data_IF_153297665730
#
_entry.id   IF_153297665730
#
_cell.length_a   1.000
_cell.length_b   1.000
_cell.length_c   1.000
_cell.angle_alpha   90.00
_cell.angle_beta   90.00
_cell.angle_gamma   90.00
#
_symmetry.space_group_name_H-M   'P 1'
#
loop_
_entity.id
_entity.type
_entity.pdbx_description
1 polymer ?
#
# COMPACT_ATOMS: atom_id res chain seq x y z
N UNK A 1 -8.68 7.64 24.85
CA UNK A 1 -8.76 7.66 23.31
C UNK A 1 -7.52 6.43 22.83
N UNK A 2 -7.71 6.36 22.43
CA UNK A 2 -7.30 5.52 21.29
C UNK A 2 -6.94 6.20 19.94
N UNK A 3 -5.44 6.72 19.94
CA UNK A 3 -5.05 7.89 18.58
C UNK A 3 -4.12 7.49 17.89
N UNK A 4 -3.63 6.05 17.41
CA UNK A 4 -3.10 5.76 16.17
C UNK A 4 -2.63 6.73 15.22
N UNK A 5 -1.04 7.15 14.71
CA UNK A 5 -0.68 7.99 14.14
C UNK A 5 0.07 7.19 12.77
N UNK A 6 0.09 5.81 12.94
CA UNK A 6 0.36 4.62 12.07
C UNK A 6 -0.12 3.87 11.33
N UNK A 7 -1.78 4.50 11.19
CA UNK A 7 -2.40 4.47 10.42
C UNK A 7 -2.12 4.93 8.72
N UNK A 8 -1.59 5.95 8.98
CA UNK A 8 -0.65 6.82 7.82
C UNK A 8 0.17 6.10 7.05
N UNK A 9 1.04 5.02 7.84
CA UNK A 9 1.64 4.36 7.04
C UNK A 9 1.57 3.64 5.93
N UNK A 10 2.81 3.87 5.14
CA UNK A 10 2.66 2.93 3.49
C UNK A 10 2.25 3.41 2.21
N UNK A 11 1.63 4.70 2.55
CA UNK A 11 1.15 5.32 1.62
C UNK A 11 0.37 4.23 0.16
N UNK A 12 1.20 4.05 -1.10
CA UNK A 12 0.29 2.90 -2.15
C UNK A 12 1.39 1.57 -1.62
N UNK A 13 2.07 1.90 -0.65
CA UNK A 13 2.89 0.65 -0.56
C UNK A 13 1.77 -0.31 0.34
N UNK A 14 1.91 -2.24 0.23
CA UNK A 14 0.98 -2.92 0.66
C UNK A 14 1.75 -3.30 2.12
N UNK A 15 2.00 -2.31 3.48
CA UNK A 15 2.35 -2.36 4.44
C UNK A 15 1.34 -3.32 5.65
N UNK A 16 1.28 -4.76 5.74
CA UNK A 16 0.50 -5.20 6.72
C UNK A 16 0.59 -5.04 8.19
N UNK A 17 0.14 -4.10 8.67
CA UNK A 17 0.31 -3.63 10.01
C UNK A 17 -1.02 -4.14 10.99
N UNK A 18 -2.07 -5.07 10.79
CA UNK A 18 -3.03 -5.35 11.09
C UNK A 18 -2.83 -5.63 12.73
N UNK A 19 -1.81 -6.82 12.50
CA UNK A 19 -1.96 -7.36 13.88
C UNK A 19 -1.17 -6.16 15.27
N UNK A 20 0.10 -5.92 14.36
CA UNK A 20 -0.02 -4.84 15.46
C UNK A 20 -1.02 -3.51 16.04
N UNK A 21 -1.87 -3.07 15.11
CA UNK A 21 -3.57 -3.01 15.08
C UNK A 21 -4.03 -3.13 16.13
N UNK A 22 -4.22 -4.77 15.92
CA UNK A 22 -5.44 -5.27 16.77
C UNK A 22 -4.91 -5.74 18.04
N UNK A 23 -3.76 -5.73 18.53
CA UNK A 23 -2.77 -5.55 19.66
C UNK A 23 -2.89 -4.31 21.05
N UNK A 24 -2.84 -3.35 20.37
CA UNK A 24 -2.84 -2.00 20.80
C UNK A 24 -4.29 -1.88 20.84
N UNK A 25 -5.25 -1.95 19.58
CA UNK A 25 -6.53 -1.75 20.10
C UNK A 25 -6.94 -2.55 21.06
N UNK A 26 -7.29 -3.91 20.65
CA UNK A 26 -7.36 -4.75 21.87
C UNK A 26 -7.44 -4.46 23.49
N UNK A 27 -5.76 -4.39 23.61
CA UNK A 27 -5.31 -4.01 24.60
C UNK A 27 -5.70 -2.42 25.68
N UNK A 28 -6.61 -1.39 24.51
CA UNK A 28 -6.69 -0.23 24.60
C UNK A 28 -8.61 -0.18 25.46
N UNK A 29 -8.90 -1.15 24.78
CA UNK A 29 -10.48 -1.74 24.82
C UNK A 29 -10.59 -2.45 26.23
N UNK A 30 -9.47 -3.22 26.73
CA UNK A 30 -9.30 -3.78 28.06
C UNK A 30 -9.06 -2.76 29.32
N UNK A 31 -8.61 -1.70 29.01
CA UNK A 31 -8.37 -0.73 29.94
C UNK A 31 -9.35 0.57 29.82
N UNK A 32 -10.90 0.22 28.91
CA UNK A 32 -12.04 1.61 29.20
C UNK A 32 -11.62 2.22 28.17
N UNK A 33 -10.99 2.43 27.26
CA UNK A 33 -11.29 3.30 26.05
C UNK A 33 -12.14 3.19 25.30
N UNK A 34 -12.97 3.72 25.34
CA UNK A 34 -14.26 4.11 24.70
C UNK A 34 -14.68 4.72 23.40
N UNK A 35 -13.62 5.52 23.07
CA UNK A 35 -13.08 6.36 21.68
C UNK A 35 -11.85 6.19 21.08
N UNK A 36 -12.11 5.87 19.74
CA UNK A 36 -11.19 5.64 18.84
C UNK A 36 -10.81 6.88 17.93
N UNK A 37 -9.76 7.74 17.51
CA UNK A 37 -9.40 8.88 16.81
C UNK A 37 -8.70 8.53 15.92
N UNK A 38 -8.43 8.04 14.61
CA UNK A 38 -7.44 8.00 13.67
C UNK A 38 -6.65 8.83 13.18
N UNK A 39 -6.02 9.65 13.29
CA UNK A 39 -4.68 10.87 12.74
C UNK A 39 -5.28 10.61 11.23
N UNK A 40 -5.41 9.34 10.70
CA UNK A 40 -5.62 9.24 9.16
C UNK A 40 -5.78 7.66 9.16
N UNK A 41 -6.85 7.53 7.85
CA UNK A 41 -7.97 5.97 7.46
C UNK A 41 -7.63 6.29 5.50
N UNK A 42 -6.50 6.31 5.15
CA UNK A 42 -6.41 7.08 3.88
C UNK A 42 -6.99 6.57 2.47
N UNK A 43 -8.02 5.20 2.85
CA UNK A 43 -8.53 4.38 2.07
C UNK A 43 -8.31 3.74 0.89
N UNK A 44 -6.50 3.22 1.04
CA UNK A 44 -5.95 2.70 -0.12
C UNK A 44 -6.46 1.23 0.09
N UNK A 45 -7.85 1.09 -0.17
CA UNK A 45 -8.10 -0.21 -0.02
C UNK A 45 -7.27 -1.43 -0.88
N UNK A 46 -6.93 -1.00 -2.07
CA UNK A 46 -6.20 -2.09 -3.55
C UNK A 46 -5.24 -2.44 -2.70
N UNK A 47 -4.35 -1.99 -1.94
CA UNK A 47 -2.93 -2.22 -0.85
C UNK A 47 -3.15 -2.62 0.61
N UNK A 48 -4.51 -2.35 1.45
CA UNK A 48 -4.41 -2.19 2.72
C UNK A 48 -5.90 -2.49 2.89
N UNK A 49 -6.25 -3.72 1.86
CA UNK A 49 -7.46 -3.82 2.62
C UNK A 49 -8.07 -4.52 3.66
N UNK A 50 -6.92 -5.47 3.74
CA UNK A 50 -7.19 -6.53 5.62
C UNK A 50 -7.01 -5.19 6.59
N UNK A 51 -5.70 -4.59 6.17
CA UNK A 51 -5.79 -3.45 7.69
C UNK A 51 -7.24 -2.59 7.92
N UNK A 52 -7.73 -2.16 6.69
CA UNK A 52 -8.63 -1.60 6.88
C UNK A 52 -10.17 -2.33 6.92
N UNK A 53 -10.06 -3.39 7.07
CA UNK A 53 -11.16 -4.54 7.36
C UNK A 53 -11.35 -4.28 8.84
N UNK A 54 -9.83 -4.57 9.19
CA UNK A 54 -9.56 -5.03 10.71
C UNK A 54 -9.88 -3.89 11.72
N UNK A 55 -9.22 -2.74 10.81
CA UNK A 55 -9.69 -1.33 11.72
C UNK A 55 -11.13 -1.16 11.59
N UNK A 56 -11.89 -1.91 10.81
CA UNK A 56 -13.01 -1.00 10.89
C UNK A 56 -14.07 -1.90 11.73
N UNK A 57 -13.74 -3.02 11.52
CA UNK A 57 -14.56 -4.44 12.04
C UNK A 57 -14.11 -4.44 13.79
N UNK A 58 -12.95 -4.05 14.29
CA UNK A 58 -12.82 -3.86 15.33
C UNK A 58 -13.45 -2.69 16.33
N UNK A 59 -13.48 -1.44 15.34
CA UNK A 59 -14.84 0.03 16.16
C UNK A 59 -16.04 -0.65 15.91
N UNK A 60 -16.73 -1.85 15.63
CA UNK A 60 -17.94 -2.53 15.72
C UNK A 60 -17.93 -3.74 16.51
N UNK A 61 -17.23 -4.36 16.74
CA UNK A 61 -17.06 -5.58 16.95
C UNK A 61 -15.36 -6.08 18.25
N UNK A 62 -15.03 -5.20 19.05
CA UNK A 62 -14.00 -5.30 19.47
C UNK A 62 -13.79 -6.38 20.52
N UNK A 63 -14.61 -7.59 20.43
CA UNK A 63 -14.26 -8.92 21.34
C UNK A 63 -13.85 -9.84 20.11
N UNK A 64 -14.09 -9.40 19.17
CA UNK A 64 -13.87 -10.69 17.76
C UNK A 64 -12.46 -10.86 17.58
N UNK A 65 -11.73 -12.69 17.78
CA UNK A 65 -10.57 -12.55 17.70
C UNK A 65 -9.72 -12.21 16.21
N UNK A 66 -8.66 -11.91 16.19
CA UNK A 66 -7.91 -11.53 15.06
C UNK A 66 -8.17 -13.03 13.86
N UNK A 67 -7.77 -13.62 14.23
CA UNK A 67 -7.78 -15.19 13.45
C UNK A 67 -9.08 -15.10 12.88
N UNK A 68 -10.03 -14.94 13.20
CA UNK A 68 -11.77 -14.76 12.42
C UNK A 68 -11.65 -13.68 11.86
N UNK A 69 -11.76 -12.39 11.67
CA UNK A 69 -11.40 -10.91 11.23
C UNK A 69 -10.32 -11.74 10.22
N UNK A 70 -9.71 -12.16 10.22
CA UNK A 70 -8.91 -12.74 9.00
C UNK A 70 -9.37 -13.98 8.13
N UNK A 71 -9.93 -14.37 8.72
CA UNK A 71 -10.69 -15.87 8.05
C UNK A 71 -11.81 -15.36 7.37
N UNK A 72 -12.52 -13.63 8.41
CA UNK A 72 -13.49 -13.57 7.17
C UNK A 72 -13.39 -12.73 6.04
N UNK A 73 -12.36 -11.96 6.25
CA UNK A 73 -11.73 -10.94 4.87
C UNK A 73 -11.39 -12.06 3.86
N UNK A 74 -10.50 -13.20 4.02
CA UNK A 74 -10.17 -14.10 3.08
C UNK A 74 -11.26 -14.83 2.80
N UNK A 75 -11.81 -15.20 3.72
CA UNK A 75 -13.65 -16.02 2.65
C UNK A 75 -14.80 -15.32 1.90
N UNK A 76 -14.34 -13.48 1.61
CA UNK A 76 -14.63 -12.72 0.89
C UNK A 76 -14.57 -12.82 -0.29
N UNK A 77 -12.88 -13.61 -0.53
CA UNK A 77 -12.54 -13.83 -2.14
C UNK A 77 -13.31 -15.70 -2.64
N UNK A 78 -13.86 -16.19 -1.59
CA UNK A 78 -14.52 -17.38 -2.09
C UNK A 78 -13.16 -18.41 -2.46
N UNK A 79 -13.63 -18.87 -3.80
CA UNK A 79 -12.36 -20.00 -4.25
C UNK A 79 -10.82 -19.63 -3.91
N UNK A 80 -10.71 -18.42 -4.49
CA UNK A 80 -9.81 -17.71 -4.01
C UNK A 80 -9.12 -17.42 -2.56
N UNK A 81 -9.75 -18.18 -1.44
CA UNK A 81 -9.36 -17.80 -0.06
C UNK A 81 -8.07 -18.02 0.27
N UNK A 82 -7.18 -19.27 -0.05
CA UNK A 82 -6.04 -19.81 0.55
C UNK A 82 -4.86 -18.98 -0.60
N UNK A 83 -4.86 -18.96 -1.79
CA UNK A 83 -4.05 -17.98 -2.67
C UNK A 83 -4.21 -16.48 -2.17
N UNK A 84 -5.34 -16.08 -2.19
CA UNK A 84 -5.47 -14.52 -1.48
C UNK A 84 -4.36 -14.43 -0.29
N UNK A 85 -4.67 -15.50 1.25
CA UNK A 85 -4.51 -15.57 2.36
C UNK A 85 -2.26 -15.67 2.10
N UNK A 86 -2.10 -16.80 1.41
CA UNK A 86 -0.72 -16.93 1.01
C UNK A 86 0.01 -15.28 0.28
N UNK A 87 -0.68 -14.69 -0.78
CA UNK A 87 0.04 -13.67 -1.15
C UNK A 87 -0.39 -12.28 -0.02
N UNK A 88 -1.04 -12.09 0.87
CA UNK A 88 -0.93 -11.60 2.33
C UNK A 88 0.15 -11.66 2.92
N UNK A 89 0.12 -13.31 3.36
CA UNK A 89 1.32 -13.70 4.50
C UNK A 89 2.55 -13.46 3.76
N UNK A 90 2.85 -13.30 2.68
CA UNK A 90 4.13 -13.35 1.83
C UNK A 90 4.20 -11.45 2.13
N UNK A 91 3.53 -10.93 1.49
CA UNK A 91 3.55 -9.22 2.16
C UNK A 91 3.92 -8.74 3.13
N UNK A 92 2.98 -9.36 3.89
CA UNK A 92 3.67 -9.08 5.96
C UNK A 92 4.37 -9.79 6.32
N UNK A 93 4.78 -10.91 5.63
CA UNK A 93 6.48 -11.25 6.09
C UNK A 93 7.88 -10.48 5.49
N UNK A 94 7.36 -9.94 4.25
CA UNK A 94 8.29 -9.07 3.14
C UNK A 94 8.38 -7.77 3.95
N UNK A 95 7.44 -6.93 4.72
CA UNK A 95 7.11 -5.69 5.30
C UNK A 95 7.46 -5.36 6.71
N UNK A 96 6.84 -6.57 7.16
CA UNK A 96 6.73 -6.43 8.74
C UNK A 96 8.08 -7.08 9.46
N UNK A 97 8.28 -8.28 9.49
CA UNK A 97 9.16 -9.28 10.13
C UNK A 97 10.37 -9.49 9.14
N UNK A 98 10.72 -9.08 7.57
CA UNK A 98 11.96 -8.82 7.02
C UNK A 98 12.08 -7.35 6.68
N UNK A 99 10.98 -6.28 6.12
CA UNK A 99 11.37 -5.47 5.16
C UNK A 99 11.67 -4.12 6.24
N UNK A 100 10.62 -3.94 7.05
CA UNK A 100 10.73 -2.68 7.79
C UNK A 100 12.07 -2.43 9.20
N UNK A 101 12.20 -3.53 9.64
CA UNK A 101 12.75 -4.09 10.61
C UNK A 101 14.08 -4.59 9.79
N UNK A 102 14.86 -4.76 8.98
CA UNK A 102 15.90 -5.29 8.41
C UNK A 102 16.67 -4.41 7.41
N UNK A 103 15.92 -3.08 6.94
CA UNK A 103 16.41 -2.74 5.67
C UNK A 103 16.90 -1.70 6.22
N UNK A 104 17.60 -0.50 4.94
CA UNK A 104 18.28 0.36 4.94
C UNK A 104 16.99 1.82 6.23
N UNK A 105 15.59 1.43 5.71
CA UNK A 105 14.59 1.99 6.66
C UNK A 105 14.91 2.10 8.24
N UNK A 106 15.76 1.16 8.68
CA UNK A 106 16.04 1.15 10.09
C UNK A 106 17.27 2.16 10.26
N UNK A 107 18.13 2.12 9.57
CA UNK A 107 19.48 2.90 9.52
C UNK A 107 19.06 4.48 9.59
N UNK A 108 18.02 4.67 9.00
CA UNK A 108 17.58 6.27 8.53
C UNK A 108 16.19 6.55 9.81
N UNK A 109 16.34 6.13 11.01
CA UNK A 109 15.68 6.15 12.22
C UNK A 109 14.36 5.98 11.94
N UNK A 110 13.59 4.87 10.59
CA UNK A 110 12.11 4.72 10.53
C UNK A 110 11.40 3.98 10.65
N UNK A 111 11.56 3.12 11.78
CA UNK A 111 11.09 2.02 12.68
C UNK A 111 9.92 2.57 13.40
N UNK A 112 9.36 3.87 13.36
CA UNK A 112 8.35 3.98 13.96
C UNK A 112 7.19 4.25 13.82
N UNK A 113 7.21 4.24 12.21
CA UNK A 113 5.57 4.29 11.28
C UNK A 113 5.61 5.51 11.08
N UNK A 114 4.20 5.81 10.55
CA UNK A 114 2.91 7.44 10.64
C UNK A 114 3.76 7.99 9.65
N UNK A 115 4.01 9.32 9.53
CA UNK A 115 3.87 9.85 8.79
C UNK A 115 5.63 9.66 7.84
N UNK A 116 6.39 9.15 9.11
CA UNK A 116 7.88 8.99 8.68
C UNK A 116 7.80 7.56 6.94
N UNK A 117 7.35 6.40 7.81
CA UNK A 117 6.97 5.49 6.83
C UNK A 117 6.14 5.56 5.82
N UNK A 118 4.49 6.60 5.39
CA UNK A 118 4.28 6.95 4.45
C UNK A 118 4.90 7.83 3.21
N UNK A 119 5.77 9.08 3.55
CA UNK A 119 6.88 9.64 2.89
C UNK A 119 8.06 9.09 2.03
N UNK A 120 8.67 8.11 3.28
CA UNK A 120 9.54 7.79 3.07
C UNK A 120 9.80 6.23 2.14
N UNK A 121 8.84 5.65 2.07
CA UNK A 121 8.74 4.23 1.30
C UNK A 121 8.84 4.68 0.11
N UNK A 122 8.38 5.54 -0.52
CA UNK A 122 8.53 6.08 -1.97
C UNK A 122 10.12 6.09 -2.56
N UNK A 123 11.12 6.54 -1.39
CA UNK A 123 12.54 6.76 -1.66
C UNK A 123 13.45 5.25 -1.88
N UNK A 124 12.41 4.54 -0.72
CA UNK A 124 13.72 3.02 -0.68
C UNK A 124 12.25 2.11 -0.90
N UNK A 125 11.40 1.88 -1.43
CA UNK A 125 10.27 1.02 -1.41
C UNK A 125 10.69 -0.09 -2.74
N UNK A 126 11.81 0.41 -3.35
CA UNK A 126 12.41 -0.43 -4.43
C UNK A 126 12.92 -1.44 -4.22
N UNK A 127 14.10 -1.00 -2.93
CA UNK A 127 14.76 -2.22 -2.27
C UNK A 127 14.13 -3.30 -1.74
N UNK A 128 12.73 -2.81 -1.33
CA UNK A 128 11.98 -4.04 -0.91
C UNK A 128 10.93 -4.64 -1.74
N UNK A 129 10.37 -3.61 -3.05
CA UNK A 129 9.87 -4.23 -3.64
C UNK A 129 10.90 -4.44 -4.94
N UNK A 130 11.53 -5.35 -5.32
CA UNK A 130 12.58 -5.70 -6.08
C UNK A 130 11.60 -6.11 -7.19
N UNK A 131 11.95 -5.94 -8.61
CA UNK A 131 11.55 -7.29 -10.00
C UNK A 131 11.03 -8.82 -9.33
N UNK A 132 12.01 -8.71 -8.29
CA UNK A 132 11.94 -10.82 -8.21
C UNK A 132 10.57 -10.56 -7.00
N UNK A 133 10.38 -9.99 -6.07
CA UNK A 133 9.51 -9.63 -5.38
C UNK A 133 8.11 -9.31 -5.65
N UNK A 134 8.28 -8.57 -6.77
CA UNK A 134 6.95 -8.15 -7.62
C UNK A 134 6.03 -9.17 -8.48
N UNK A 135 7.37 -10.18 -8.91
CA UNK A 135 7.23 -10.73 -9.44
C UNK A 135 6.04 -12.05 -8.76
N UNK A 136 6.84 -12.26 -7.66
CA UNK A 136 6.15 -13.26 -7.04
C UNK A 136 5.15 -12.64 -6.54
N UNK A 137 4.67 -11.58 -5.72
CA UNK A 137 3.16 -10.94 -6.10
C UNK A 137 2.47 -11.15 -6.96
N UNK A 138 2.99 -10.93 -8.46
CA UNK A 138 1.66 -10.93 -9.18
C UNK A 138 1.61 -12.24 -9.22
N UNK A 139 2.50 -13.46 -9.30
CA UNK A 139 2.37 -14.47 -9.49
C UNK A 139 1.58 -15.16 -8.56
N UNK A 140 1.17 -14.75 -6.84
CA UNK A 140 0.72 -14.99 -6.10
C UNK A 140 -1.26 -15.05 -6.22
N UNK A 141 -1.05 -13.58 -6.64
CA UNK A 141 -2.09 -12.78 -7.61
C UNK A 141 -3.02 -13.51 -8.87
N UNK A 142 -2.32 -13.65 -9.28
CA UNK A 142 -2.68 -14.82 -10.70
C UNK A 142 -3.30 -16.23 -10.48
N UNK A 143 -2.38 -17.04 -9.53
CA UNK A 143 -2.55 -18.33 -9.46
C UNK A 143 -4.30 -17.94 -8.19
N UNK A 144 -4.33 -16.50 -7.64
CA UNK A 144 -5.77 -16.67 -6.83
C UNK A 144 -6.74 -16.47 -7.85
N UNK A 145 -6.60 -15.64 -8.73
CA UNK A 145 -7.31 -15.61 -10.44
C UNK A 145 -8.09 -16.97 -11.00
N UNK A 146 -6.83 -18.03 -10.78
CA UNK A 146 -7.06 -18.96 -11.71
C UNK A 146 -7.63 -20.36 -10.92
N UNK A 147 -8.64 -20.14 -9.57
CA UNK A 147 -8.82 -20.82 -8.68
C UNK A 147 -9.90 -21.33 -9.26
N UNK A 148 -9.98 -22.29 -9.39
CA UNK A 148 -11.29 -22.97 -9.51
C UNK A 148 -12.52 -22.83 -9.67
N UNK A 149 -13.59 -22.55 -9.65
CA UNK A 149 -15.12 -22.47 -9.19
C UNK A 149 -14.74 -20.96 -8.95
N UNK A 150 -14.37 -20.03 -9.21
CA UNK A 150 -13.89 -18.32 -8.67
C UNK A 150 -15.35 -17.74 -9.12
N UNK A 151 -16.24 -16.98 -8.67
CA UNK A 151 -17.31 -16.23 -8.96
C UNK A 151 -17.37 -15.04 -9.57
N UNK A 152 -17.94 -14.30 -9.92
CA UNK A 152 -17.61 -12.59 -10.72
C UNK A 152 -17.21 -11.81 -9.49
N UNK A 153 -18.04 -12.11 -8.93
CA UNK A 153 -17.48 -10.67 -7.12
C UNK A 153 -16.71 -11.23 -6.54
N UNK A 154 -16.07 -12.42 -6.25
CA UNK A 154 -14.37 -12.98 -5.95
C UNK A 154 -13.53 -12.85 -7.09
N UNK A 155 -14.14 -12.55 -8.30
CA UNK A 155 -12.79 -12.13 -9.20
C UNK A 155 -12.50 -10.70 -9.44
N UNK A 156 -13.61 -9.53 -9.26
CA UNK A 156 -13.18 -8.36 -9.42
C UNK A 156 -12.49 -7.76 -7.60
N UNK A 157 -12.61 -8.90 -6.35
CA UNK A 157 -11.85 -8.65 -5.55
C UNK A 157 -10.61 -9.40 -5.62
N UNK A 158 -9.87 -10.08 -6.71
CA UNK A 158 -8.91 -10.83 -6.54
C UNK A 158 -8.15 -9.36 -7.74
N UNK A 159 -8.84 -9.01 -8.75
CA UNK A 159 -8.66 -8.08 -9.91
C UNK A 159 -7.59 -6.72 -8.92
N UNK A 160 -8.79 -6.39 -7.85
CA UNK A 160 -8.30 -5.20 -7.11
C UNK A 160 -6.97 -5.66 -6.14
N UNK A 161 -6.69 -6.70 -6.41
CA UNK A 161 -4.78 -6.54 -5.57
C UNK A 161 -4.16 -6.49 -6.82
N UNK A 162 -4.40 -6.89 -7.76
CA UNK A 162 -3.74 -6.99 -8.86
C UNK A 162 -3.50 -4.99 -9.55
N UNK A 163 -4.44 -4.64 -9.42
CA UNK A 163 -4.08 -3.33 -9.43
C UNK A 163 -3.87 -2.68 -8.65
N UNK A 164 -3.83 -3.03 -7.37
CA UNK A 164 -2.64 -2.57 -6.16
C UNK A 164 -1.35 -2.49 -6.21
N UNK A 165 -0.70 -3.47 -6.94
CA UNK A 165 0.49 -4.12 -7.30
C UNK A 165 0.52 -3.63 -9.03
N UNK A 166 -0.16 -3.34 -9.68
CA UNK A 166 -0.11 -2.99 -10.90
C UNK A 166 0.25 -1.35 -10.86
N UNK A 167 -0.21 -0.79 -9.47
CA UNK A 167 -0.30 0.73 -9.21
C UNK A 167 1.73 0.72 -9.04
N UNK A 168 1.49 -0.17 -7.75
CA UNK A 168 3.14 -0.02 -7.27
C UNK A 168 4.24 -0.26 -8.20
N UNK A 169 3.85 -0.84 -9.35
CA UNK A 169 5.39 -1.39 -10.13
C UNK A 169 5.43 -0.02 -10.97
N UNK A 170 4.33 0.66 -11.49
CA UNK A 170 4.14 1.86 -12.10
C UNK A 170 4.61 3.13 -11.05
N UNK A 171 4.38 3.09 -10.61
CA UNK A 171 5.13 4.23 -9.35
C UNK A 171 6.43 3.76 -8.91
N UNK A 172 7.10 2.76 -8.99
CA UNK A 172 8.42 2.38 -8.79
C UNK A 172 9.18 2.44 -10.12
N UNK A 173 8.65 2.47 -11.42
CA UNK A 173 9.19 2.89 -12.56
C UNK A 173 9.50 4.20 -12.60
N UNK A 174 8.43 4.92 -12.00
CA UNK A 174 8.90 6.48 -11.53
C UNK A 174 9.65 6.71 -11.31
N UNK A 175 10.03 5.97 -9.96
CA UNK A 175 10.72 6.28 -8.88
C UNK A 175 12.02 6.16 -9.51
N UNK A 176 12.33 5.03 -10.31
CA UNK A 176 13.58 4.80 -11.00
C UNK A 176 14.09 5.91 -11.93
N UNK A 177 13.39 6.43 -12.74
CA UNK A 177 13.29 7.71 -13.79
C UNK A 177 13.91 8.52 -12.63
N UNK A 178 12.93 8.72 -11.66
CA UNK A 178 13.30 10.39 -10.47
C UNK A 178 14.71 10.15 -10.48
N UNK A 179 15.17 9.06 -9.80
CA UNK A 179 16.81 8.78 -9.59
C UNK A 179 17.62 9.13 -10.58
N UNK A 180 17.35 8.73 -11.40
CA UNK A 180 18.28 8.62 -12.92
C UNK A 180 18.20 10.65 -13.53
N UNK A 181 16.71 11.20 -13.32
CA UNK A 181 17.28 12.58 -13.07
C UNK A 181 18.19 13.27 -12.26
N UNK A 182 17.95 12.94 -10.66
CA UNK A 182 18.51 13.42 -10.03
C UNK A 182 20.20 13.24 -10.30
N UNK A 183 20.44 12.21 -11.07
CA UNK A 183 22.23 12.42 -11.16
C UNK A 183 22.45 13.10 -12.57
N UNK A 184 21.74 13.77 -13.37
CA UNK A 184 21.57 14.42 -14.59
C UNK A 184 20.70 13.74 -15.75
N UNK A 185 20.17 13.05 -15.67
CA UNK A 185 19.75 11.99 -17.05
C UNK A 185 18.51 13.12 -17.47
N UNK A 186 18.12 13.22 -18.94
CA UNK A 186 16.69 13.97 -19.14
C UNK A 186 15.65 13.85 -18.63
N UNK A 187 14.64 14.78 -18.18
CA UNK A 187 13.45 14.75 -17.22
C UNK A 187 12.08 14.09 -18.03
N UNK A 188 12.39 13.80 -19.95
CA UNK A 188 11.68 12.76 -20.43
C UNK A 188 11.56 11.25 -20.00
N UNK A 189 12.26 10.57 -19.62
CA UNK A 189 12.62 9.01 -18.40
C UNK A 189 10.82 9.03 -17.66
N UNK A 190 11.43 10.36 -16.59
CA UNK A 190 10.66 10.52 -15.26
C UNK A 190 9.15 10.78 -16.34
N UNK A 191 8.90 11.75 -17.17
CA UNK A 191 7.78 12.60 -17.29
C UNK A 191 6.72 10.94 -18.58
N UNK A 192 7.76 10.79 -18.98
CA UNK A 192 7.03 9.26 -19.56
C UNK A 192 6.49 8.03 -18.71
N UNK A 193 7.36 7.51 -17.75
CA UNK A 193 6.88 6.83 -16.43
C UNK A 193 5.95 7.50 -15.90
N UNK A 194 5.70 8.66 -15.08
CA UNK A 194 4.56 9.26 -14.32
C UNK A 194 3.91 9.66 -15.37
N UNK A 195 3.40 9.73 -16.52
CA UNK A 195 2.07 9.40 -17.50
C UNK A 195 1.46 7.91 -17.48
N UNK A 196 2.42 7.12 -17.58
CA UNK A 196 1.72 6.06 -17.86
C UNK A 196 0.82 5.35 -16.42
N UNK A 197 1.78 5.75 -14.94
CA UNK A 197 0.97 5.62 -13.73
C UNK A 197 -0.10 6.80 -13.76
N UNK A 198 -0.55 8.02 -14.55
CA UNK A 198 -1.63 8.40 -14.60
C UNK A 198 -2.20 7.94 -15.42
N UNK A 199 -2.06 7.44 -16.02
CA UNK A 199 -2.95 6.85 -17.18
C UNK A 199 -3.71 5.58 -16.60
N UNK A 200 -3.15 4.91 -15.70
CA UNK A 200 -3.00 3.74 -15.16
C UNK A 200 -4.38 3.91 -14.06
N UNK A 201 -3.68 5.49 -13.24
CA UNK A 201 -4.91 5.46 -12.07
C UNK A 201 -6.10 6.09 -13.04
N UNK A 202 -6.26 6.81 -14.11
CA UNK A 202 -7.30 6.77 -14.65
C UNK A 202 -8.30 5.73 -14.98
N UNK A 203 -7.66 4.80 -15.23
CA UNK A 203 -8.33 3.52 -15.39
C UNK A 203 -9.18 3.00 -14.26
N UNK A 204 -8.50 3.08 -13.43
CA UNK A 204 -9.48 2.64 -12.32
C UNK A 204 -9.92 3.43 -11.36
N UNK A 205 -10.03 4.95 -11.69
CA UNK A 205 -10.73 5.80 -10.69
C UNK A 205 -12.14 5.55 -10.37
N UNK A 206 -12.99 4.86 -11.45
CA UNK A 206 -13.94 4.47 -11.12
C UNK A 206 -14.58 3.66 -10.04
N UNK A 207 -13.69 2.73 -9.66
CA UNK A 207 -13.42 1.71 -8.74
C UNK A 207 -13.68 2.17 -7.31
N UNK A 208 -13.17 3.42 -7.37
CA UNK A 208 -13.46 4.33 -5.79
C UNK A 208 -12.35 3.43 -4.69
N UNK A 209 -11.54 2.46 -5.21
CA UNK A 209 -10.62 1.27 -4.26
C UNK A 209 -9.30 2.11 -4.13
N UNK A 210 -9.09 3.58 -4.65
CA UNK A 210 -7.42 4.24 -3.91
C UNK A 210 -8.00 5.49 -3.95
N UNK A 211 -7.42 6.53 -3.27
CA UNK A 211 -7.63 7.68 -2.91
C UNK A 211 -6.44 8.69 -3.60
N UNK A 212 -6.79 9.01 -4.78
CA UNK A 212 -6.05 9.40 -6.06
C UNK A 212 -5.32 10.93 -5.88
N UNK A 213 -6.58 11.39 -4.61
CA UNK A 213 -6.20 12.84 -4.15
C UNK A 213 -5.15 12.94 -3.36
N UNK A 214 -5.31 11.94 -2.38
CA UNK A 214 -4.10 11.55 -1.54
C UNK A 214 -2.69 11.44 -2.46
N UNK A 215 -3.00 10.14 -3.53
CA UNK A 215 -1.76 9.72 -4.02
C UNK A 215 -1.20 10.85 -4.36
N UNK A 216 -1.31 12.03 -5.63
CA UNK A 216 -1.13 13.41 -6.01
C UNK A 216 -0.31 14.05 -5.41
N UNK A 217 -1.16 14.05 -3.79
CA UNK A 217 -0.63 14.99 -2.69
C UNK A 217 1.02 14.42 -2.65
N UNK A 218 0.77 13.00 -2.35
CA UNK A 218 2.29 12.26 -2.12
C UNK A 218 3.27 12.80 -3.68
N UNK A 219 2.67 12.46 -4.23
CA UNK A 219 3.62 13.07 -5.63
C UNK A 219 4.07 14.09 -6.05
N UNK A 220 3.44 15.31 -5.25
CA UNK A 220 3.79 16.43 -5.53
C UNK A 220 4.59 16.65 -4.41
N UNK A 221 4.69 16.23 -3.54
CA UNK A 221 5.47 16.16 -2.33
C UNK A 221 6.77 15.24 -2.42
N UNK A 222 6.94 14.20 -3.36
CA UNK A 222 8.29 13.83 -3.61
C UNK A 222 8.75 13.86 -4.72
N UNK A 223 8.15 14.39 -5.58
CA UNK A 223 8.51 14.59 -7.39
C UNK A 223 8.52 15.96 -7.57
N UNK A 224 8.17 16.84 -6.13
CA UNK A 224 8.12 18.28 -6.62
C UNK A 224 8.69 18.75 -7.69
N UNK A 225 10.17 19.06 -7.54
CA UNK A 225 10.87 19.71 -8.08
C UNK A 225 11.15 19.43 -9.45
N UNK A 226 10.59 17.93 -10.24
CA UNK A 226 10.69 17.87 -11.42
C UNK A 226 8.95 17.94 -12.11
N UNK A 227 8.21 18.04 -11.24
CA UNK A 227 6.59 18.02 -11.55
C UNK A 227 6.44 19.15 -11.29
N UNK A 228 7.01 20.29 -10.70
CA UNK A 228 6.96 21.98 -10.72
C UNK A 228 8.18 22.94 -11.30
N UNK A 229 8.95 21.57 -12.13
CA UNK A 229 9.58 22.60 -13.41
C UNK A 229 9.35 23.18 -14.39
N UNK A 230 9.34 24.52 -13.84
CA UNK A 230 8.62 25.34 -15.45
C UNK A 230 10.15 24.99 -16.68
N UNK A 231 9.75 25.35 -17.81
CA UNK A 231 10.54 25.19 -18.43
C UNK A 231 11.63 26.00 -18.54
N UNK A 232 12.76 25.90 -18.68
CA UNK A 232 13.72 27.13 -19.03
C UNK A 232 13.55 27.85 -20.04
N UNK A 233 13.35 29.66 -19.61
CA UNK A 233 12.88 30.11 -20.75
C UNK A 233 14.26 29.89 -21.65
N UNK A 234 13.46 29.45 -22.93
CA UNK A 234 14.53 29.90 -23.73
C UNK A 234 15.35 31.62 -23.86
N UNK A 235 16.51 31.60 -23.83
CA UNK A 235 16.57 32.82 -24.14
C UNK A 235 16.69 33.51 -25.51
N UNK A 236 16.00 34.48 -25.39
CA UNK A 236 16.01 34.86 -27.10
C UNK A 236 16.87 36.47 -27.56
#
# INVERSE_FOLDING_TARGET
MFRPNFTWSGHYFPIQYHEAFYEMFTFAVKHNTVAGDMDSLTGQYMVHGLVNYVIASLNHHPEKPLAQLEDEFYSSFGAAKEPVKKYFDYVTDLTINKGIRSSALEKEGLAEGGIGLARRMIWVGDSLFTPEVMAQCFKLIDDAAAAPGLDPVSARRVLMLRHGMKHLELAMAAQVEYRKWQKGAPAAGFKAAYAKLQQFRKSIEETGLINIGLLQYYDNLSWRKILQARPARKKQ
#
